data_IF_897119491575
#
_entry.id   IF_897119491575
#
_cell.length_a   1.000
_cell.length_b   1.000
_cell.length_c   1.000
_cell.angle_alpha   90.00
_cell.angle_beta   90.00
_cell.angle_gamma   90.00
#
_symmetry.space_group_name_H-M   'P 1'
#
loop_
_entity.id
_entity.type
_entity.pdbx_description
1 polymer ?
#
# COMPACT_ATOMS: atom_id res chain seq x y z
N UNK A 1 3.23 2.35 -1.98
CA UNK A 1 3.90 3.46 -1.18
C UNK A 1 5.12 3.18 -0.14
N UNK A 2 4.42 1.94 0.74
CA UNK A 2 5.50 1.51 1.94
C UNK A 2 6.74 0.90 1.52
N UNK A 3 6.63 0.11 0.34
CA UNK A 3 7.83 -0.05 -0.28
C UNK A 3 8.69 0.81 -0.94
N UNK A 4 8.23 1.93 -1.35
CA UNK A 4 9.07 2.77 -2.40
C UNK A 4 10.08 3.65 -0.86
N UNK A 5 9.00 4.15 0.03
CA UNK A 5 9.35 4.60 1.24
C UNK A 5 10.71 3.75 1.79
N UNK A 6 10.60 2.60 1.76
CA UNK A 6 11.32 1.65 2.52
C UNK A 6 12.68 1.55 1.96
N UNK A 7 12.55 1.81 0.59
CA UNK A 7 13.83 1.38 -0.07
C UNK A 7 13.66 -0.59 -0.24
N UNK A 8 12.24 -1.09 -0.36
CA UNK A 8 12.46 -2.53 -0.65
C UNK A 8 12.65 -2.62 -1.96
N UNK A 9 13.23 -4.16 -2.00
CA UNK A 9 14.01 -4.75 -3.48
C UNK A 9 12.85 -5.14 -4.16
N UNK A 10 11.59 -5.95 -3.49
CA UNK A 10 10.19 -6.21 -4.48
C UNK A 10 8.89 -5.84 -3.59
N UNK A 11 8.02 -5.33 -4.17
CA UNK A 11 6.84 -5.36 -3.14
C UNK A 11 5.97 -6.58 -4.52
N UNK A 12 4.79 -7.19 -3.74
CA UNK A 12 3.77 -8.11 -4.06
C UNK A 12 2.53 -7.31 -3.55
N UNK A 13 1.71 -6.48 -4.71
CA UNK A 13 0.72 -6.50 -4.85
C UNK A 13 -0.38 -7.27 -5.18
N UNK A 14 -2.11 -6.87 -4.73
CA UNK A 14 -2.80 -7.37 -5.79
C UNK A 14 -2.99 -7.08 -7.06
N UNK A 15 -2.68 -6.15 -7.59
CA UNK A 15 -2.69 -5.24 -9.26
C UNK A 15 -1.86 -5.95 -9.22
N UNK A 16 -0.65 -6.65 -9.15
CA UNK A 16 0.11 -7.11 -9.77
C UNK A 16 1.36 -8.29 -9.52
N UNK A 17 0.55 -8.78 -9.74
CA UNK A 17 1.52 -10.43 -10.21
C UNK A 17 3.21 -10.84 -10.49
N UNK A 18 3.73 -11.24 -9.44
CA UNK A 18 5.42 -11.81 -9.74
C UNK A 18 5.62 -12.92 -9.35
N UNK A 19 6.59 -13.84 -9.99
CA UNK A 19 6.90 -15.41 -9.87
C UNK A 19 7.45 -15.22 -8.60
N UNK A 20 7.45 -16.26 -8.05
CA UNK A 20 8.45 -16.26 -6.36
C UNK A 20 10.01 -16.19 -6.95
N UNK A 21 10.38 -17.09 -8.23
CA UNK A 21 11.39 -17.08 -8.54
C UNK A 21 11.66 -15.75 -9.14
N UNK A 22 11.01 -14.80 -9.68
CA UNK A 22 11.74 -13.55 -10.28
C UNK A 22 12.11 -12.48 -8.45
N UNK A 23 11.21 -13.42 -7.50
CA UNK A 23 11.41 -12.26 -5.99
C UNK A 23 12.99 -12.97 -5.56
N UNK A 24 13.26 -14.08 -5.76
CA UNK A 24 14.36 -15.11 -5.52
C UNK A 24 15.81 -14.29 -6.18
N UNK A 25 15.27 -14.46 -7.64
CA UNK A 25 16.45 -13.48 -9.19
C UNK A 25 16.93 -12.23 -8.29
N UNK A 26 16.11 -11.26 -7.86
CA UNK A 26 15.99 -10.06 -8.01
C UNK A 26 17.10 -9.64 -6.70
N UNK A 27 16.44 -10.60 -5.33
CA UNK A 27 16.93 -10.64 -4.04
C UNK A 27 18.39 -11.61 -3.90
N UNK A 28 19.03 -12.30 -5.14
CA UNK A 28 20.13 -13.08 -5.27
C UNK A 28 20.76 -12.03 -6.42
N UNK A 29 20.80 -10.79 -7.05
CA UNK A 29 21.24 -10.12 -7.47
C UNK A 29 21.56 -9.21 -6.47
N UNK A 30 20.42 -8.67 -5.44
CA UNK A 30 21.18 -7.52 -4.86
C UNK A 30 21.86 -7.66 -3.67
N UNK A 31 22.22 -9.35 -3.30
CA UNK A 31 23.32 -10.22 -2.37
C UNK A 31 24.61 -10.01 -3.47
N UNK A 32 24.38 -10.25 -4.43
CA UNK A 32 26.08 -9.96 -5.72
C UNK A 32 26.56 -8.91 -5.38
N UNK A 33 25.42 -7.99 -5.52
CA UNK A 33 25.89 -6.14 -5.61
C UNK A 33 26.41 -5.56 -4.51
N UNK A 34 26.78 -6.43 -3.50
CA UNK A 34 27.35 -6.55 -2.08
C UNK A 34 26.26 -6.00 -0.87
N UNK A 35 24.68 -6.07 -1.35
CA UNK A 35 23.88 -5.10 -0.10
C UNK A 35 24.06 -6.01 1.08
N UNK A 36 24.09 -5.33 2.07
CA UNK A 36 23.55 -5.95 3.37
C UNK A 36 22.59 -6.29 4.22
N UNK A 37 21.35 -6.37 2.94
CA UNK A 37 20.19 -6.19 3.33
C UNK A 37 19.36 -6.05 2.48
N UNK A 38 18.19 -7.24 2.28
CA UNK A 38 17.08 -6.41 1.49
C UNK A 38 15.54 -6.89 1.95
N UNK A 39 14.66 -6.10 1.70
CA UNK A 39 13.42 -5.91 1.89
C UNK A 39 11.94 -6.44 0.94
N UNK A 40 11.70 -7.11 1.14
CA UNK A 40 10.31 -7.53 0.84
C UNK A 40 9.22 -6.96 1.55
N UNK A 41 8.13 -6.36 0.65
CA UNK A 41 7.06 -5.99 1.03
C UNK A 41 5.88 -6.46 0.56
N UNK A 42 5.12 -7.39 1.32
CA UNK A 42 4.20 -8.18 0.69
C UNK A 42 2.49 -7.41 1.29
N UNK A 43 1.47 -7.41 0.43
CA UNK A 43 0.21 -6.70 1.08
C UNK A 43 -0.45 -7.57 1.02
N UNK A 44 -1.40 -7.82 2.27
CA UNK A 44 -2.01 -8.49 2.74
C UNK A 44 -3.14 -9.15 1.79
N UNK A 45 -3.53 -8.63 0.60
CA UNK A 45 -4.42 -8.89 -0.75
C UNK A 45 -3.91 -9.36 -1.68
N UNK A 46 -1.97 -9.71 -1.41
CA UNK A 46 -1.84 -10.35 -2.73
C UNK A 46 -1.95 -11.79 -3.03
N UNK A 47 -1.65 -12.23 -3.81
CA UNK A 47 -2.07 -13.78 -4.36
C UNK A 47 -1.26 -14.24 -3.58
N UNK A 48 0.06 -14.98 -3.38
CA UNK A 48 0.88 -15.20 -2.27
C UNK A 48 0.72 -14.66 -1.47
N UNK A 49 0.99 -16.61 -0.37
CA UNK A 49 0.66 -16.13 1.14
C UNK A 49 1.89 -15.75 1.38
N UNK A 50 2.27 -14.53 2.72
CA UNK A 50 3.10 -14.07 3.37
C UNK A 50 4.23 -15.77 3.73
N UNK A 51 3.34 -16.88 4.42
CA UNK A 51 4.24 -18.35 4.50
C UNK A 51 4.77 -18.78 3.59
N UNK A 52 4.09 -18.73 2.47
CA UNK A 52 4.92 -19.00 1.10
C UNK A 52 5.91 -18.63 0.52
N UNK A 53 5.70 -17.10 0.41
CA UNK A 53 7.06 -16.76 0.12
C UNK A 53 8.49 -16.83 0.87
N UNK A 54 8.46 -17.17 2.38
CA UNK A 54 9.15 -17.72 2.91
C UNK A 54 9.49 -18.87 2.99
N UNK A 55 9.05 -19.55 2.97
CA UNK A 55 9.33 -21.11 2.55
C UNK A 55 9.90 -21.16 1.39
N UNK A 56 9.23 -20.54 0.32
CA UNK A 56 10.02 -20.79 -0.87
C UNK A 56 11.39 -19.76 -0.84
N UNK A 57 11.81 -18.62 -0.18
CA UNK A 57 13.21 -17.94 -0.36
C UNK A 57 13.93 -18.71 0.34
N UNK A 58 13.47 -19.01 1.56
CA UNK A 58 14.32 -20.43 2.60
C UNK A 58 14.89 -21.68 1.69
N UNK A 59 14.76 -21.98 0.72
CA UNK A 59 15.20 -23.10 0.21
C UNK A 59 16.09 -22.83 -0.92
N UNK A 60 16.30 -21.26 -1.80
CA UNK A 60 16.86 -20.85 -2.04
C UNK A 60 17.25 -20.27 -1.96
N UNK A 61 19.18 -20.53 -2.59
CA UNK A 61 20.43 -19.76 -2.07
C UNK A 61 20.50 -18.43 -1.93
N UNK A 62 19.97 -17.42 -1.90
CA UNK A 62 19.52 -16.29 -2.18
C UNK A 62 20.73 -15.42 -1.42
N UNK A 63 21.52 -15.65 -0.59
CA UNK A 63 22.44 -15.26 0.11
C UNK A 63 22.35 -14.40 1.00
N UNK A 64 21.14 -14.61 1.60
CA UNK A 64 19.92 -13.87 2.83
C UNK A 64 19.24 -15.05 3.96
N UNK A 65 19.86 -14.32 4.80
CA UNK A 65 18.57 -14.85 5.91
C UNK A 65 17.70 -14.45 5.87
N UNK A 66 16.55 -15.54 5.92
CA UNK A 66 15.29 -14.92 5.53
C UNK A 66 14.45 -14.63 6.95
N UNK A 67 14.11 -13.47 7.08
CA UNK A 67 12.87 -13.67 8.18
C UNK A 67 11.55 -12.30 7.87
N UNK A 68 10.76 -12.89 9.02
CA UNK A 68 9.36 -12.19 8.65
C UNK A 68 8.86 -11.39 9.31
N UNK A 69 8.01 -10.65 9.17
CA UNK A 69 7.15 -9.67 10.35
C UNK A 69 5.99 -9.33 9.77
N UNK A 70 4.97 -9.79 10.35
CA UNK A 70 3.44 -9.17 10.07
C UNK A 70 3.19 -8.54 11.26
N UNK A 71 2.84 -6.98 10.38
CA UNK A 71 2.26 -5.98 11.26
C UNK A 71 0.66 -6.39 11.69
N UNK A 72 0.29 -6.70 10.98
CA UNK A 72 -1.13 -6.52 11.93
C UNK A 72 -1.97 -5.48 12.54
N UNK A 73 -2.81 -5.37 12.85
CA UNK A 73 -4.10 -4.10 13.72
C UNK A 73 -2.41 -3.15 14.14
N UNK A 74 -1.46 -3.15 14.25
CA UNK A 74 -1.12 -1.39 14.84
C UNK A 74 -0.43 -0.63 13.68
N UNK A 75 -0.96 -1.17 12.18
CA UNK A 75 -1.33 -0.44 10.76
C UNK A 75 -2.56 0.66 11.18
N UNK A 76 -3.72 0.36 11.66
CA UNK A 76 -4.61 1.23 12.12
C UNK A 76 -4.65 1.86 13.63
N UNK A 77 -3.60 1.67 13.95
CA UNK A 77 -3.68 2.36 15.31
C UNK A 77 -2.50 3.89 15.36
N UNK A 78 -2.31 4.46 16.75
CA UNK A 78 -1.53 5.66 16.56
C UNK A 78 -2.24 6.91 16.48
N UNK A 79 -1.44 7.75 16.99
CA UNK A 79 -1.48 9.10 16.43
C UNK A 79 -2.26 9.48 15.33
N UNK A 80 -2.65 10.47 14.52
CA UNK A 80 -2.64 10.63 13.19
C UNK A 80 -1.33 11.46 12.90
N UNK A 81 -1.33 11.55 11.52
CA UNK A 81 -0.37 12.35 11.22
C UNK A 81 -0.46 14.27 11.01
N UNK A 82 0.08 14.83 10.70
CA UNK A 82 -0.16 16.29 10.61
C UNK A 82 -1.19 16.03 9.06
N UNK A 83 -0.71 15.70 8.24
CA UNK A 83 -1.29 15.14 6.98
C UNK A 83 -2.96 14.87 6.72
N UNK A 84 -3.13 13.52 7.84
CA UNK A 84 -4.45 13.48 8.00
C UNK A 84 -5.32 14.16 9.23
N UNK A 85 -4.71 14.38 9.85
CA UNK A 85 -5.65 16.00 10.79
C UNK A 85 -5.99 16.90 9.95
N UNK A 86 -5.26 17.62 9.14
CA UNK A 86 -5.73 18.87 8.34
C UNK A 86 -6.64 18.27 7.07
N UNK A 87 -6.21 17.12 6.42
CA UNK A 87 -7.08 16.37 5.55
C UNK A 87 -8.56 15.89 6.01
N UNK A 88 -8.46 15.25 7.20
CA UNK A 88 -10.37 15.11 8.27
C UNK A 88 -10.61 16.38 8.16
N UNK A 89 -9.93 17.76 8.73
CA UNK A 89 -10.53 19.10 8.83
C UNK A 89 -11.04 19.54 8.11
N UNK A 90 -10.43 19.64 6.47
CA UNK A 90 -10.84 19.88 5.27
C UNK A 90 -12.05 19.30 4.87
N UNK A 91 -12.23 17.52 4.99
CA UNK A 91 -13.24 17.36 4.21
C UNK A 91 -14.87 16.94 5.18
N UNK A 92 -14.25 17.35 6.38
CA UNK A 92 -14.96 17.77 7.35
C UNK A 92 -16.04 18.72 7.06
N UNK A 93 -15.22 20.02 7.04
CA UNK A 93 -15.63 21.42 7.03
C UNK A 93 -16.53 21.46 5.76
N UNK A 94 -16.11 20.81 4.52
CA UNK A 94 -16.65 21.17 3.60
C UNK A 94 -17.79 19.84 3.60
N UNK A 95 -18.11 18.93 3.87
CA UNK A 95 -19.16 17.85 4.32
C UNK A 95 -20.13 18.82 4.60
N UNK A 96 -20.09 19.09 5.66
CA UNK A 96 -20.98 20.01 6.86
C UNK A 96 -21.48 21.23 5.50
N UNK A 97 -20.85 21.46 4.69
CA UNK A 97 -20.81 23.34 4.17
C UNK A 97 -21.77 22.65 2.67
N UNK A 98 -21.34 21.66 1.98
CA UNK A 98 -22.48 20.54 1.57
C UNK A 98 -23.75 20.49 2.08
N UNK A 99 -24.06 19.87 2.96
CA UNK A 99 -24.58 19.57 3.52
C UNK A 99 -25.69 20.54 3.60
N UNK A 100 -25.54 22.10 4.38
CA UNK A 100 -26.02 23.68 4.28
C UNK A 100 -26.55 23.41 3.42
N UNK A 101 -25.88 23.40 2.28
CA UNK A 101 -26.84 23.84 0.87
C UNK A 101 -27.81 22.96 0.17
N UNK A 102 -28.21 22.37 1.22
CA UNK A 102 -29.13 20.96 0.42
C UNK A 102 -28.32 19.65 -0.45
N UNK A 103 -26.62 19.76 -0.73
CA UNK A 103 -26.39 19.07 -1.68
C UNK A 103 -26.23 17.33 -0.59
N UNK A 104 -27.04 16.10 -0.92
CA UNK A 104 -27.02 15.06 -0.55
C UNK A 104 -26.32 14.23 -1.74
N UNK A 105 -25.93 13.07 -1.49
CA UNK A 105 -25.73 11.60 -2.40
C UNK A 105 -24.43 11.86 -2.64
N UNK A 106 -23.29 12.84 -2.03
CA UNK A 106 -21.88 12.79 -2.36
C UNK A 106 -20.89 12.55 -1.97
N UNK A 107 -20.10 12.01 -2.66
CA UNK A 107 -18.83 12.02 -1.66
C UNK A 107 -17.47 13.09 -1.35
N UNK A 108 -17.14 13.54 -0.39
CA UNK A 108 -15.93 14.40 -0.11
C UNK A 108 -14.97 14.04 -0.46
N UNK A 109 -13.67 13.96 -1.18
CA UNK A 109 -12.43 13.94 -1.38
C UNK A 109 -11.23 14.34 -1.57
N UNK A 110 -10.43 13.88 -2.38
CA UNK A 110 -9.16 14.91 -1.97
C UNK A 110 -8.65 15.04 -3.86
N UNK A 111 -8.62 15.36 -4.18
CA UNK A 111 -8.82 14.99 -5.83
C UNK A 111 -7.35 16.22 -6.57
N UNK A 112 -6.35 16.19 -6.99
CA UNK A 112 -5.23 17.03 -7.53
C UNK A 112 -5.13 18.55 -6.29
N UNK A 113 -4.78 17.91 -5.22
CA UNK A 113 -4.52 19.09 -3.76
C UNK A 113 -5.85 19.90 -3.76
N UNK A 114 -7.26 19.17 -4.31
CA UNK A 114 -8.26 20.18 -3.83
C UNK A 114 -9.86 19.52 -3.68
N UNK A 115 -9.85 19.98 -2.79
CA UNK A 115 -11.16 18.89 -1.90
C UNK A 115 -12.74 19.23 -3.10
N UNK A 116 -12.95 17.95 -3.63
CA UNK A 116 -13.84 17.84 -4.81
C UNK A 116 -15.15 17.25 -4.21
N UNK A 117 -16.05 16.92 -4.64
CA UNK A 117 -17.08 16.17 -4.70
C UNK A 117 -17.64 15.18 -5.78
N UNK A 118 -17.77 13.98 -5.50
CA UNK A 118 -18.24 12.71 -6.30
C UNK A 118 -19.61 12.44 -5.86
N UNK A 119 -20.43 12.01 -6.87
CA UNK A 119 -21.51 11.38 -6.59
C UNK A 119 -21.44 9.68 -6.06
N UNK A 120 -22.40 9.48 -5.03
CA UNK A 120 -22.27 7.71 -4.03
C UNK A 120 -21.91 6.92 -5.44
N UNK A 121 -22.77 7.09 -6.72
CA UNK A 121 -23.31 5.92 -7.86
C UNK A 121 -21.92 5.93 -7.99
N UNK A 122 -21.11 6.93 -8.86
CA UNK A 122 -19.64 6.86 -9.48
C UNK A 122 -18.59 5.92 -8.20
N UNK A 123 -19.24 6.18 -7.42
CA UNK A 123 -18.14 6.03 -6.39
C UNK A 123 -17.78 4.38 -6.37
N UNK A 124 -19.37 3.59 -6.43
CA UNK A 124 -19.72 2.36 -6.29
C UNK A 124 -18.89 1.88 -7.62
N UNK A 125 -19.37 2.26 -8.54
CA UNK A 125 -19.01 1.68 -9.89
C UNK A 125 -17.58 1.51 -10.14
N UNK A 126 -16.95 2.10 -9.89
CA UNK A 126 -15.39 2.50 -10.16
C UNK A 126 -14.48 1.75 -9.25
N UNK A 127 -13.41 1.00 -9.36
CA UNK A 127 -12.20 0.41 -8.90
C UNK A 127 -10.82 1.34 -9.13
N UNK A 128 -10.24 1.46 -8.00
CA UNK A 128 -8.79 2.15 -8.04
C UNK A 128 -7.58 1.22 -8.71
N UNK A 129 -7.45 1.88 -9.77
CA UNK A 129 -5.99 1.70 -10.45
C UNK A 129 -5.01 2.44 -9.68
N UNK A 130 -3.96 0.94 -9.71
CA UNK A 130 -2.40 1.41 -9.27
C UNK A 130 -1.76 2.79 -10.03
N UNK A 131 -1.56 3.57 -9.71
CA UNK A 131 -0.60 4.71 -9.99
C UNK A 131 0.61 3.75 -10.92
N UNK A 132 0.76 3.55 -12.16
CA UNK A 132 2.26 3.10 -12.99
C UNK A 132 2.72 4.04 -13.57
#
# INVERSE_FOLDING_TARGET
MAAIAGGAEVVLIPEKEIALEEVAEILEQAYIKGKAHALVVIAEGAKCKTSEVVAYLQKEEIGFEVRTTILGHVQRGGSPSAFDRLLATRLGASAVQKLAKGVRGMMVGLIGNKIKTTSLEQVTERRKELDT
#
